data_IF_516112152431
#
_entry.id   IF_516112152431
#
_cell.length_a   1.000
_cell.length_b   1.000
_cell.length_c   1.000
_cell.angle_alpha   90.00
_cell.angle_beta   90.00
_cell.angle_gamma   90.00
#
_symmetry.space_group_name_H-M   'P 1'
#
loop_
_entity.id
_entity.type
_entity.pdbx_description
1 polymer ?
#
# COMPACT_ATOMS: atom_id res chain seq x y z
N UNK A 1 5.74 -9.30 -15.70
CA UNK A 1 5.32 -7.85 -14.21
C UNK A 1 6.85 -7.32 -13.71
N UNK A 2 7.79 -7.63 -14.21
CA UNK A 2 9.36 -7.50 -13.00
C UNK A 2 9.71 -5.99 -14.06
N UNK A 3 9.12 -5.85 -15.18
CA UNK A 3 9.74 -4.45 -15.79
C UNK A 3 8.63 -3.13 -15.69
N UNK A 4 7.92 -3.57 -15.05
CA UNK A 4 6.44 -2.23 -14.57
C UNK A 4 6.06 -1.44 -13.73
N UNK A 5 6.65 0.01 -13.53
CA UNK A 5 6.29 0.75 -12.56
C UNK A 5 5.11 0.95 -12.29
N UNK A 6 4.05 0.23 -11.19
CA UNK A 6 2.59 0.70 -11.03
C UNK A 6 2.56 -0.14 -9.63
N UNK A 7 1.75 0.56 -8.76
CA UNK A 7 1.65 0.02 -7.68
C UNK A 7 0.45 -0.81 -7.69
N UNK A 8 -0.27 -1.31 -8.97
CA UNK A 8 -1.38 -2.67 -8.76
C UNK A 8 -1.49 -3.08 -10.29
N UNK A 9 -0.77 -4.34 -10.24
CA UNK A 9 -0.64 -5.02 -11.62
C UNK A 9 -1.64 -6.28 -11.34
N UNK A 10 -2.40 -6.79 -12.35
CA UNK A 10 -3.34 -7.42 -12.83
C UNK A 10 -3.28 -8.56 -13.66
N UNK A 11 -3.42 -9.52 -13.91
CA UNK A 11 -3.16 -10.68 -14.83
C UNK A 11 -4.15 -11.75 -15.50
N UNK A 12 -4.30 -11.23 -16.42
CA UNK A 12 -6.01 -11.94 -17.43
C UNK A 12 -7.10 -11.55 -16.55
N UNK A 13 -6.96 -10.22 -15.94
CA UNK A 13 -8.63 -9.63 -15.37
C UNK A 13 -8.05 -7.90 -15.87
N UNK A 14 -9.32 -7.52 -14.89
CA UNK A 14 -9.90 -5.82 -15.95
C UNK A 14 -9.24 -5.12 -14.73
N UNK A 15 -8.88 -4.14 -15.48
CA UNK A 15 -7.85 -2.98 -14.53
C UNK A 15 -8.65 -2.31 -12.63
N UNK A 16 -9.82 -2.64 -13.18
CA UNK A 16 -10.69 -2.31 -11.88
C UNK A 16 -11.30 -3.40 -10.78
N UNK A 17 -11.88 -2.96 -9.95
CA UNK A 17 -12.17 -3.96 -8.92
C UNK A 17 -11.12 -4.57 -8.01
N UNK A 18 -10.65 -4.24 -7.67
CA UNK A 18 -9.34 -5.18 -6.35
C UNK A 18 -10.06 -5.13 -4.91
N UNK A 19 -9.45 -6.72 -4.54
CA UNK A 19 -10.17 -7.32 -3.29
C UNK A 19 -9.55 -6.33 -2.20
N UNK A 20 -10.87 -5.96 -1.19
CA UNK A 20 -10.72 -5.15 -0.21
C UNK A 20 -9.48 -5.09 1.03
N UNK A 21 -9.07 -6.39 0.75
CA UNK A 21 -8.00 -7.12 1.98
C UNK A 21 -6.63 -6.98 1.54
N UNK A 22 -6.19 -6.50 0.12
CA UNK A 22 -4.92 -6.14 -0.19
C UNK A 22 -4.96 -4.53 -0.35
N UNK A 23 -3.82 -4.32 -0.43
CA UNK A 23 -3.32 -2.87 -0.80
C UNK A 23 -3.19 -1.71 -1.56
N UNK A 24 -4.39 -0.73 -1.83
CA UNK A 24 -4.37 -0.23 -2.52
C UNK A 24 -3.58 1.14 -2.82
N UNK A 25 -3.34 1.60 -3.65
CA UNK A 25 -2.30 2.59 -4.09
C UNK A 25 -1.41 2.65 -5.20
N UNK A 26 -1.10 3.40 -5.84
CA UNK A 26 -0.17 3.97 -7.29
C UNK A 26 0.95 3.98 -7.04
N UNK A 27 2.11 4.59 -8.01
CA UNK A 27 2.85 4.93 -8.07
C UNK A 27 2.97 6.22 -9.14
N UNK A 28 3.95 6.91 -9.10
CA UNK A 28 4.44 7.87 -9.85
C UNK A 28 3.65 9.02 -9.88
N UNK A 29 2.89 9.78 -10.58
CA UNK A 29 1.76 10.73 -10.92
C UNK A 29 0.62 10.24 -10.14
N UNK A 30 0.27 8.86 -9.89
CA UNK A 30 -0.87 8.00 -9.34
C UNK A 30 -1.02 8.26 -7.67
N UNK A 31 0.47 8.31 -7.28
CA UNK A 31 0.25 8.81 -5.63
C UNK A 31 1.42 9.42 -5.26
N UNK A 32 1.56 9.88 -3.66
CA UNK A 32 2.73 10.62 -2.98
C UNK A 32 3.76 9.11 -3.22
N UNK A 33 3.38 8.10 -3.13
CA UNK A 33 3.90 6.83 -2.76
C UNK A 33 4.18 6.39 -1.17
N UNK A 34 3.77 7.30 -0.20
CA UNK A 34 3.97 7.58 1.33
C UNK A 34 3.39 6.36 1.87
N UNK A 35 1.98 5.94 1.71
CA UNK A 35 1.14 5.28 2.28
C UNK A 35 0.30 4.32 1.20
N UNK A 36 -0.20 3.08 1.52
CA UNK A 36 -0.96 2.88 0.79
C UNK A 36 -2.61 2.52 1.51
N UNK A 37 -3.72 2.37 0.65
CA UNK A 37 -5.12 2.39 1.63
C UNK A 37 -5.84 0.56 1.32
N UNK A 38 -6.57 0.81 2.37
CA UNK A 38 -7.15 -0.61 2.31
C UNK A 38 -6.10 -2.02 3.12
N UNK A 39 -6.81 -3.19 3.65
CA UNK A 39 -5.71 -3.79 4.10
C UNK A 39 -5.38 -3.95 4.62
N UNK A 40 -4.36 -4.78 5.52
CA UNK A 40 -3.50 -4.46 6.81
C UNK A 40 -2.39 -3.08 6.85
N UNK A 41 -1.67 -2.78 5.57
CA UNK A 41 -1.15 -1.55 4.87
C UNK A 41 -1.84 -0.14 5.01
N UNK A 42 -3.10 -0.31 5.41
CA UNK A 42 -3.99 0.67 5.62
C UNK A 42 -4.10 1.16 6.97
N UNK A 43 -3.65 0.64 7.80
CA UNK A 43 -3.27 0.98 9.26
C UNK A 43 -2.04 2.25 9.33
N UNK A 44 -0.87 1.83 8.67
CA UNK A 44 0.19 2.65 8.59
C UNK A 44 -0.31 4.02 8.25
N UNK A 45 -1.20 4.34 7.46
CA UNK A 45 -1.61 5.85 7.21
C UNK A 45 -2.52 6.51 8.66
N UNK A 46 -3.17 5.87 9.50
CA UNK A 46 -3.62 5.99 10.61
C UNK A 46 -3.38 5.99 11.79
N UNK A 47 -1.71 5.22 11.87
CA UNK A 47 -1.12 5.08 13.42
C UNK A 47 0.29 5.26 13.01
N UNK A 48 1.24 5.93 14.12
CA UNK A 48 2.37 6.03 13.91
C UNK A 48 3.05 5.08 15.16
N UNK A 49 4.40 4.45 14.64
CA UNK A 49 5.07 4.01 15.31
C UNK A 49 5.47 4.41 17.02
N UNK A 50 5.58 4.15 17.43
CA UNK A 50 5.74 4.75 19.03
C UNK A 50 6.90 3.48 19.67
N UNK A 51 8.35 3.72 19.58
CA UNK A 51 9.09 3.64 20.48
C UNK A 51 9.35 3.57 22.01
N UNK A 52 9.49 2.86 22.53
CA UNK A 52 9.68 3.04 24.32
C UNK A 52 10.92 2.33 24.51
N UNK A 53 12.13 3.06 24.92
CA UNK A 53 13.28 2.91 25.72
C UNK A 53 13.24 3.08 27.38
N UNK A 54 13.12 1.70 27.79
CA UNK A 54 13.17 1.93 29.31
C UNK A 54 14.50 0.81 30.03
N UNK A 55 15.50 1.50 30.77
CA UNK A 55 16.57 1.12 31.36
C UNK A 55 16.13 0.82 32.97
N UNK A 56 16.34 -0.47 33.73
CA UNK A 56 16.18 -0.22 35.24
C UNK A 56 17.62 -0.44 35.64
#
# INVERSE_FOLDING_TARGET
VDEVDFGVLKVNEATTGLELHVPFGGMNASSSETYREQGEAGMDYFTIIKTVYDNY
#
